data_IF_966471115382
#
_entry.id   IF_966471115382
#
_cell.length_a   1.000
_cell.length_b   1.000
_cell.length_c   1.000
_cell.angle_alpha   90.00
_cell.angle_beta   90.00
_cell.angle_gamma   90.00
#
_symmetry.space_group_name_H-M   'P 1'
#
loop_
_entity.id
_entity.type
_entity.pdbx_description
1 polymer ?
#
# COMPACT_ATOMS: atom_id res chain seq x y z
N UNK A 1 22.72 -4.42 -17.92
CA UNK A 1 22.58 -5.07 -16.71
C UNK A 1 22.06 -4.58 -15.61
N UNK A 2 20.99 -5.17 -14.92
CA UNK A 2 20.34 -4.61 -13.84
C UNK A 2 20.74 -4.99 -12.44
N UNK A 3 21.54 -3.96 -12.24
CA UNK A 3 22.21 -4.18 -10.65
C UNK A 3 21.21 -5.02 -10.07
N UNK A 4 20.91 -5.70 -9.28
CA UNK A 4 20.94 -6.91 -8.23
C UNK A 4 20.74 -6.17 -6.94
N UNK A 5 20.31 -4.87 -6.53
CA UNK A 5 20.56 -4.08 -6.05
C UNK A 5 19.14 -4.37 -4.97
N UNK A 6 19.14 -3.97 -3.08
CA UNK A 6 18.12 -4.50 -2.06
C UNK A 6 16.46 -3.96 -3.33
N UNK A 7 16.48 -2.49 -3.70
CA UNK A 7 14.92 -2.33 -4.10
C UNK A 7 14.47 -3.04 -4.62
N UNK A 8 15.53 -3.38 -5.85
CA UNK A 8 15.09 -4.09 -6.93
C UNK A 8 14.81 -5.72 -6.44
N UNK A 9 15.64 -6.42 -5.05
CA UNK A 9 14.98 -7.34 -4.93
C UNK A 9 13.62 -7.30 -3.91
N UNK A 10 13.64 -6.43 -2.74
CA UNK A 10 12.52 -6.07 -2.21
C UNK A 10 11.68 -5.82 -3.64
N UNK A 11 11.23 -5.11 -4.34
CA UNK A 11 10.28 -5.04 -5.64
C UNK A 11 9.84 -6.03 -5.99
N UNK A 12 10.86 -7.25 -6.31
CA UNK A 12 10.32 -8.83 -6.85
C UNK A 12 9.09 -9.25 -5.81
N UNK A 13 10.06 -9.10 -4.49
CA UNK A 13 9.34 -9.97 -3.30
C UNK A 13 7.97 -9.62 -3.07
N UNK A 14 7.74 -7.87 -2.69
CA UNK A 14 6.59 -7.37 -2.70
C UNK A 14 5.41 -7.90 -3.77
N UNK A 15 6.00 -7.94 -5.07
CA UNK A 15 5.32 -7.84 -6.44
C UNK A 15 4.45 -9.49 -6.72
N UNK A 16 5.52 -10.52 -6.37
CA UNK A 16 4.96 -11.62 -6.07
C UNK A 16 3.49 -11.63 -4.81
N UNK A 17 3.82 -11.10 -3.58
CA UNK A 17 2.88 -11.42 -2.68
C UNK A 17 1.60 -10.50 -2.71
N UNK A 18 2.08 -9.13 -3.76
CA UNK A 18 0.93 -9.05 -4.29
C UNK A 18 -0.10 -9.58 -5.29
N UNK A 19 0.71 -10.17 -5.79
CA UNK A 19 -0.01 -11.20 -7.09
C UNK A 19 -0.78 -12.63 -6.14
N UNK A 20 -0.07 -13.46 -5.27
CA UNK A 20 -0.68 -14.13 -4.95
C UNK A 20 -1.68 -13.48 -3.50
N UNK A 21 -1.76 -12.51 -3.47
CA UNK A 21 -3.12 -12.10 -2.82
C UNK A 21 -4.28 -11.81 -3.62
N UNK A 22 -3.75 -10.63 -4.58
CA UNK A 22 -5.04 -10.50 -5.86
C UNK A 22 -5.20 -12.26 -6.41
N UNK A 23 -4.64 -13.19 -6.20
CA UNK A 23 -5.30 -14.45 -6.36
C UNK A 23 -6.05 -14.87 -5.73
N UNK A 24 -5.88 -14.99 -4.28
CA UNK A 24 -6.64 -14.78 -3.28
C UNK A 24 -8.10 -14.09 -3.20
N UNK A 25 -7.78 -12.85 -3.44
CA UNK A 25 -8.96 -11.93 -3.81
C UNK A 25 -9.88 -12.53 -4.94
N UNK A 26 -9.29 -12.58 -6.06
CA UNK A 26 -10.35 -12.88 -7.24
C UNK A 26 -11.37 -14.25 -6.92
N UNK A 27 -10.72 -15.54 -6.39
CA UNK A 27 -10.78 -16.45 -5.73
C UNK A 27 -12.28 -15.91 -4.87
N UNK A 28 -11.80 -15.28 -3.86
CA UNK A 28 -13.00 -14.66 -2.90
C UNK A 28 -14.17 -13.82 -3.06
N UNK A 29 -14.07 -13.38 -4.39
CA UNK A 29 -14.85 -12.40 -4.92
C UNK A 29 -15.87 -12.83 -6.01
N UNK A 30 -15.75 -14.16 -6.57
CA UNK A 30 -16.04 -15.27 -7.22
C UNK A 30 -16.77 -15.86 -5.99
N UNK A 31 -16.71 -16.54 -5.40
CA UNK A 31 -17.06 -17.25 -3.84
C UNK A 31 -18.39 -16.30 -3.59
N UNK A 32 -18.42 -15.06 -3.30
CA UNK A 32 -19.02 -14.69 -2.90
C UNK A 32 -19.78 -13.97 -3.80
N UNK A 33 -19.64 -13.43 -4.99
CA UNK A 33 -20.81 -13.48 -6.26
C UNK A 33 -21.72 -14.60 -6.17
N UNK A 34 -21.30 -16.07 -6.16
CA UNK A 34 -22.09 -17.09 -6.39
C UNK A 34 -23.17 -17.34 -4.99
N UNK A 35 -21.82 -17.15 -3.88
CA UNK A 35 -23.20 -16.96 -2.34
C UNK A 35 -24.38 -15.94 -2.68
N UNK A 36 -24.35 -14.55 -3.16
CA UNK A 36 -24.83 -13.48 -3.06
C UNK A 36 -26.39 -14.31 -4.29
N UNK A 37 -25.43 -14.42 -5.53
CA UNK A 37 -26.59 -15.40 -6.20
C UNK A 37 -27.33 -16.20 -5.56
N UNK A 38 -27.29 -17.39 -4.82
CA UNK A 38 -27.53 -18.33 -4.36
C UNK A 38 -28.45 -18.07 -3.18
N UNK A 39 -28.40 -16.62 -2.17
CA UNK A 39 -28.93 -16.82 -1.75
C UNK A 39 -29.96 -15.43 -2.21
N UNK A 40 -30.18 -14.91 -3.63
CA UNK A 40 -31.05 -14.43 -4.09
C UNK A 40 -32.25 -15.59 -4.98
N UNK A 41 -31.29 -16.89 -5.10
CA UNK A 41 -32.47 -17.67 -5.42
C UNK A 41 -33.41 -18.15 -4.59
N UNK A 42 -32.29 -18.68 -3.70
CA UNK A 42 -33.19 -18.96 -2.44
C UNK A 42 -34.26 -18.33 -1.59
N UNK A 43 -34.11 -17.06 -1.56
CA UNK A 43 -34.81 -15.99 -1.21
C UNK A 43 -36.22 -16.13 -2.31
N UNK A 44 -35.93 -16.50 -3.43
CA UNK A 44 -36.87 -16.09 -4.45
C UNK A 44 -38.06 -17.19 -4.53
N UNK A 45 -37.63 -17.97 -4.13
CA UNK A 45 -37.82 -19.81 -4.56
C UNK A 45 -39.24 -20.17 -3.18
N UNK A 46 -38.47 -18.99 -2.04
CA UNK A 46 -39.21 -19.43 -0.78
C UNK A 46 -39.95 -18.20 -0.32
N UNK A 47 -40.24 -16.75 -1.14
CA UNK A 47 -40.96 -15.90 -1.12
C UNK A 47 -42.36 -15.76 -0.32
N UNK A 48 -42.72 -16.72 -1.11
CA UNK A 48 -44.34 -16.87 -0.76
C UNK A 48 -44.64 -18.12 0.85
N UNK A 49 -43.61 -18.61 0.99
CA UNK A 49 -43.88 -19.17 2.43
C UNK A 49 -43.27 -18.88 3.54
N UNK A 50 -42.49 -17.34 3.37
CA UNK A 50 -41.85 -16.49 4.56
C UNK A 50 -42.85 -15.99 5.72
N UNK A 51 -42.71 -16.26 6.78
CA UNK A 51 -43.87 -16.21 8.13
C UNK A 51 -44.21 -14.88 8.12
N UNK A 52 -45.74 -14.90 8.31
CA UNK A 52 -46.83 -13.36 8.56
C UNK A 52 -46.04 -11.88 9.43
N UNK A 53 -44.84 -12.46 10.39
CA UNK A 53 -44.49 -11.64 11.29
C UNK A 53 -43.07 -11.18 10.70
N UNK A 54 -42.54 -11.74 9.39
CA UNK A 54 -41.62 -10.97 9.08
C UNK A 54 -40.21 -11.05 9.34
N UNK A 55 -39.88 -12.09 10.38
CA UNK A 55 -37.94 -12.17 11.24
C UNK A 55 -37.60 -12.89 10.26
N UNK A 56 -37.89 -13.95 9.55
CA UNK A 56 -37.06 -14.19 8.77
C UNK A 56 -36.59 -13.63 7.29
N UNK A 57 -37.90 -13.10 6.67
CA UNK A 57 -37.51 -11.61 5.55
C UNK A 57 -36.35 -10.63 5.80
N UNK A 58 -36.35 -10.21 7.76
CA UNK A 58 -35.51 -9.67 8.06
C UNK A 58 -33.80 -9.16 7.50
N UNK A 59 -34.01 -10.85 8.53
CA UNK A 59 -32.37 -12.04 8.83
C UNK A 59 -31.88 -11.81 7.59
N UNK A 60 -33.09 -12.22 6.52
CA UNK A 60 -32.12 -12.73 5.38
C UNK A 60 -31.67 -11.63 4.45
N UNK A 61 -32.58 -10.61 4.34
CA UNK A 61 -31.91 -9.42 3.73
C UNK A 61 -30.65 -8.95 3.99
N UNK A 62 -30.87 -8.91 5.78
CA UNK A 62 -29.68 -8.35 6.62
C UNK A 62 -28.27 -8.84 6.17
N UNK A 63 -28.55 -10.23 5.76
CA UNK A 63 -27.46 -11.71 5.55
C UNK A 63 -27.19 -11.02 3.94
N UNK A 64 -27.71 -11.04 3.04
CA UNK A 64 -27.78 -10.30 1.81
C UNK A 64 -26.69 -9.32 2.04
N UNK A 65 -27.34 -7.91 2.75
CA UNK A 65 -26.76 -6.95 2.81
C UNK A 65 -25.24 -7.10 3.12
N UNK A 66 -24.87 -7.62 4.52
CA UNK A 66 -23.83 -7.99 5.01
C UNK A 66 -22.76 -9.23 3.51
N UNK A 67 -23.24 -10.04 3.07
CA UNK A 67 -22.80 -10.44 1.79
C UNK A 67 -21.71 -9.64 0.78
N UNK A 68 -23.11 -8.59 0.30
CA UNK A 68 -22.76 -7.43 -0.85
C UNK A 68 -21.52 -6.41 -0.49
N UNK A 69 -21.92 -6.50 1.18
CA UNK A 69 -21.14 -4.99 1.55
C UNK A 69 -19.36 -5.40 1.23
N UNK A 70 -19.19 -7.10 2.37
CA UNK A 70 -18.04 -8.01 2.26
C UNK A 70 -17.43 -7.70 0.45
N UNK A 71 -18.48 -8.14 -0.71
CA UNK A 71 -18.03 -8.40 -1.57
C UNK A 71 -17.48 -7.22 -2.52
N UNK A 72 -18.47 -5.88 -1.78
CA UNK A 72 -17.77 -4.35 -2.71
C UNK A 72 -16.44 -4.01 -1.99
N UNK A 73 -16.21 -4.46 -0.86
CA UNK A 73 -15.06 -3.81 0.61
C UNK A 73 -13.82 -4.58 -0.04
N UNK A 74 -14.28 -5.88 -0.97
CA UNK A 74 -13.14 -6.57 -1.66
C UNK A 74 -12.82 -6.42 -2.93
N UNK A 75 -13.89 -5.75 -3.54
CA UNK A 75 -13.53 -5.47 -5.06
C UNK A 75 -12.64 -3.46 -4.70
N UNK A 76 -13.17 -2.92 -3.58
CA UNK A 76 -12.33 -1.62 -3.48
C UNK A 76 -10.96 -2.10 -3.30
N UNK A 77 -10.54 -3.07 -2.37
CA UNK A 77 -9.40 -4.04 -2.02
C UNK A 77 -8.38 -4.26 -3.32
N UNK A 78 -9.45 -5.10 -4.03
CA UNK A 78 -8.57 -5.35 -5.56
C UNK A 78 -8.28 -4.33 -6.11
N UNK A 79 -8.76 -3.49 -6.38
CA UNK A 79 -8.43 -2.14 -7.12
C UNK A 79 -7.51 -1.57 -6.55
N UNK A 80 -7.21 -1.54 -5.20
CA UNK A 80 -6.09 -0.81 -4.49
C UNK A 80 -4.57 -1.68 -5.02
N UNK A 81 -5.34 -3.05 -4.98
CA UNK A 81 -3.59 -3.95 -5.19
C UNK A 81 -3.37 -3.97 -6.63
N UNK A 82 -4.38 -3.80 -7.24
CA UNK A 82 -3.69 -3.92 -8.91
C UNK A 82 -3.23 -2.24 -9.07
N UNK A 83 -3.16 -1.08 -8.27
CA UNK A 83 -2.81 -0.10 -9.00
C UNK A 83 -1.34 -0.26 -8.11
N UNK A 84 -1.21 -1.21 -6.85
CA UNK A 84 -0.10 -0.84 -6.12
C UNK A 84 0.83 -2.02 -6.98
N UNK A 85 0.67 -2.92 -8.15
CA UNK A 85 1.47 -4.03 -9.11
C UNK A 85 2.00 -2.94 -9.82
N UNK A 86 1.47 -1.75 -10.04
CA UNK A 86 2.90 -0.65 -10.99
C UNK A 86 3.61 0.19 -9.88
N UNK A 87 3.42 0.40 -9.28
CA UNK A 87 4.42 1.03 -8.23
C UNK A 87 4.01 0.75 -6.64
N UNK A 88 4.65 0.08 -6.25
CA UNK A 88 4.24 -0.54 -4.82
C UNK A 88 4.73 0.61 -3.96
N UNK A 89 5.96 0.71 -3.57
CA UNK A 89 6.55 2.23 -3.09
C UNK A 89 7.65 2.99 -3.77
N UNK A 90 7.52 4.11 -2.81
CA UNK A 90 8.08 5.24 -3.98
C UNK A 90 9.31 5.55 -2.81
N UNK A 91 9.70 5.07 -1.80
CA UNK A 91 10.13 5.90 -0.38
C UNK A 91 11.01 4.81 0.24
N UNK A 92 11.76 4.75 0.99
CA UNK A 92 12.28 4.07 2.12
C UNK A 92 13.10 4.59 3.11
N UNK A 93 12.82 4.69 4.10
CA UNK A 93 13.71 5.07 5.89
C UNK A 93 14.07 4.05 6.21
N UNK A 94 15.54 4.02 6.49
CA UNK A 94 15.91 3.37 7.71
C UNK A 94 16.00 3.75 8.80
N UNK A 95 14.97 3.30 10.05
CA UNK A 95 14.86 4.36 10.79
C UNK A 95 15.17 3.19 12.19
N UNK A 96 16.19 3.69 13.08
CA UNK A 96 16.97 2.98 14.54
C UNK A 96 16.35 3.49 15.87
N UNK A 97 15.73 2.64 16.29
CA UNK A 97 15.18 3.10 17.28
C UNK A 97 16.37 3.85 18.55
N UNK A 98 15.49 4.35 19.37
CA UNK A 98 16.20 5.06 20.77
C UNK A 98 16.18 3.15 20.98
N UNK A 99 17.92 3.42 21.70
CA UNK A 99 18.11 1.68 22.62
C UNK A 99 18.14 0.76 21.93
N UNK A 100 18.06 0.69 20.68
CA UNK A 100 17.89 -0.62 19.56
C UNK A 100 19.55 -0.67 18.81
N UNK A 101 19.94 -1.43 18.26
CA UNK A 101 21.00 -2.01 17.43
C UNK A 101 21.12 -2.18 15.93
N UNK A 102 19.50 -2.10 15.57
CA UNK A 102 19.20 -2.37 14.16
C UNK A 102 18.28 -1.68 13.82
N UNK A 103 18.19 -1.05 12.77
CA UNK A 103 17.52 -0.12 12.05
C UNK A 103 16.18 -0.65 11.30
N UNK A 104 14.88 -0.56 11.51
CA UNK A 104 14.14 -1.20 11.06
C UNK A 104 13.47 -0.43 9.55
N UNK A 105 13.12 -0.95 8.59
CA UNK A 105 12.92 -0.47 7.07
C UNK A 105 11.88 -0.31 6.71
N UNK A 106 11.13 1.06 6.61
CA UNK A 106 9.89 1.64 6.06
C UNK A 106 9.92 1.87 4.92
N UNK A 107 9.27 1.07 4.50
CA UNK A 107 9.01 1.43 2.53
C UNK A 107 7.60 2.09 2.57
N UNK A 108 7.63 3.00 1.76
CA UNK A 108 6.23 3.77 1.81
C UNK A 108 5.77 3.88 0.18
N UNK A 109 4.56 3.79 0.18
CA UNK A 109 3.73 3.96 -0.84
C UNK A 109 2.53 4.28 -0.62
N UNK A 110 1.64 3.82 -2.21
CA UNK A 110 0.40 4.44 -2.09
C UNK A 110 -0.65 3.98 -1.09
N UNK A 111 -0.66 3.19 -0.34
CA UNK A 111 -1.28 2.32 0.47
C UNK A 111 -0.74 1.01 1.58
N UNK A 112 -1.28 0.77 2.30
CA UNK A 112 -0.83 -0.30 3.35
C UNK A 112 -1.04 -1.59 2.53
N UNK A 113 -0.05 -2.20 2.43
CA UNK A 113 -0.13 -3.82 2.40
C UNK A 113 0.83 -4.65 3.27
N UNK A 114 -0.06 -5.86 3.83
CA UNK A 114 0.94 -6.73 4.63
C UNK A 114 0.56 -7.86 4.07
N UNK A 115 1.28 -9.23 4.18
CA UNK A 115 1.06 -10.29 3.64
C UNK A 115 -0.49 -11.11 4.31
N UNK A 116 -0.23 -10.89 5.31
CA UNK A 116 -1.82 -11.35 5.89
C UNK A 116 -2.77 -9.80 6.84
N UNK A 117 -3.84 -9.97 6.84
CA UNK A 117 -4.41 -9.17 7.66
C UNK A 117 -3.88 -9.38 9.46
N UNK A 118 -3.60 -8.70 10.21
CA UNK A 118 -3.16 -8.44 11.42
C UNK A 118 -1.38 -8.87 10.94
N UNK A 119 -0.81 -8.80 10.06
CA UNK A 119 0.90 -9.30 10.47
C UNK A 119 1.60 -7.67 9.83
N UNK A 120 2.35 -7.42 10.37
CA UNK A 120 3.50 -6.33 10.19
C UNK A 120 3.40 -5.78 8.60
N UNK A 121 2.92 -4.66 8.05
CA UNK A 121 3.05 -3.92 7.09
C UNK A 121 4.09 -3.97 6.11
N UNK A 122 4.66 -4.42 4.33
CA UNK A 122 5.44 -4.76 4.03
C UNK A 122 5.75 -2.98 3.44
N UNK A 123 4.67 -2.90 3.09
CA UNK A 123 4.54 -1.16 2.80
C UNK A 123 3.61 -0.69 3.59
N UNK A 124 3.74 0.62 4.12
CA UNK A 124 3.09 1.62 4.66
C UNK A 124 2.51 2.93 4.28
N UNK A 125 1.61 3.08 3.84
CA UNK A 125 0.26 4.52 3.69
C UNK A 125 1.30 5.45 4.16
N UNK A 126 1.98 6.40 2.73
CA UNK A 126 2.17 7.67 2.89
C UNK A 126 1.31 8.67 3.64
N UNK A 127 0.19 8.52 4.20
CA UNK A 127 -0.64 9.03 5.30
C UNK A 127 0.02 8.33 7.05
N UNK A 128 0.36 7.26 7.28
CA UNK A 128 0.50 6.62 8.20
C UNK A 128 1.37 8.05 8.90
N UNK A 129 1.19 7.77 10.28
CA UNK A 129 2.20 8.44 10.73
C UNK A 129 3.62 8.54 11.05
N UNK A 130 4.32 7.06 10.64
CA UNK A 130 5.82 6.51 10.74
C UNK A 130 5.76 7.22 9.41
N UNK A 131 4.77 7.66 8.34
CA UNK A 131 5.37 7.66 6.69
C UNK A 131 5.81 9.21 6.58
N UNK A 132 5.62 10.09 8.32
CA UNK A 132 6.43 11.28 8.44
C UNK A 132 7.96 11.79 8.11
N UNK A 133 8.52 10.54 8.49
CA UNK A 133 9.42 10.09 8.96
C UNK A 133 10.63 10.31 7.41
N UNK A 134 10.11 10.12 6.23
CA UNK A 134 10.46 10.49 5.00
C UNK A 134 10.38 11.79 4.37
N UNK A 135 9.10 12.94 4.65
CA UNK A 135 9.24 14.03 4.98
C UNK A 135 9.21 14.85 5.74
N UNK A 136 9.16 14.64 6.58
CA UNK A 136 9.59 15.93 7.20
C UNK A 136 10.78 15.86 8.22
N UNK A 137 11.84 14.49 7.86
CA UNK A 137 12.69 14.86 8.75
C UNK A 137 14.07 14.50 7.32
N UNK A 138 15.25 14.80 7.36
CA UNK A 138 16.56 14.52 6.89
C UNK A 138 17.06 13.29 7.83
N UNK A 139 18.49 12.99 7.13
CA UNK A 139 18.99 12.06 8.04
C UNK A 139 19.76 12.48 9.88
N UNK A 140 19.88 11.92 10.66
CA UNK A 140 19.55 11.96 12.17
C UNK A 140 18.63 12.18 12.64
N UNK A 141 18.25 12.62 14.13
CA UNK A 141 17.47 12.35 14.57
C UNK A 141 16.24 12.96 14.03
N UNK A 142 14.97 11.82 14.85
CA UNK A 142 13.35 12.00 13.89
C UNK A 142 12.76 11.70 15.20
N UNK A 143 11.12 11.60 14.77
CA UNK A 143 10.19 10.98 15.91
C UNK A 143 9.29 11.14 14.79
N UNK A 144 8.32 10.19 15.48
CA UNK A 144 6.90 10.09 14.84
C UNK A 144 6.08 9.68 15.96
N UNK A 145 4.86 10.00 16.16
CA UNK A 145 3.12 9.52 16.65
C UNK A 145 3.10 8.46 16.43
N UNK A 146 2.95 7.58 17.55
CA UNK A 146 2.14 5.80 17.43
C UNK A 146 0.78 6.18 18.23
N UNK A 147 -0.10 5.21 17.89
CA UNK A 147 -0.97 4.76 19.09
C UNK A 147 -0.71 4.32 20.62
N UNK A 148 0.88 4.37 20.79
CA UNK A 148 1.47 4.03 21.62
C UNK A 148 2.32 5.15 22.45
N UNK A 149 2.14 6.16 21.90
CA UNK A 149 2.71 7.53 22.27
C UNK A 149 4.20 7.88 21.01
N UNK A 150 4.86 8.65 21.55
CA UNK A 150 6.09 9.02 20.58
C UNK A 150 6.67 8.12 20.19
N UNK A 151 7.48 7.88 19.07
CA UNK A 151 8.78 6.75 18.74
C UNK A 151 9.78 7.57 18.29
N UNK A 152 11.47 7.98 19.45
CA UNK A 152 12.25 8.58 18.99
C UNK A 152 12.92 7.25 18.64
N UNK A 153 13.71 7.79 17.16
CA UNK A 153 15.31 7.71 17.17
C UNK A 153 16.07 8.26 16.19
N UNK A 154 16.65 7.71 15.40
CA UNK A 154 17.45 8.12 14.27
C UNK A 154 16.81 7.98 13.31
N UNK A 155 17.54 8.46 11.69
CA UNK A 155 17.08 8.47 10.25
C UNK A 155 18.41 8.00 10.05
N UNK A 156 19.00 6.96 9.52
CA UNK A 156 20.56 6.03 9.14
C UNK A 156 20.15 6.30 7.59
N UNK A 157 18.78 5.89 6.87
CA UNK A 157 19.34 6.17 5.57
C UNK A 157 18.08 6.32 4.86
N UNK A 158 17.95 7.13 3.79
CA UNK A 158 16.66 7.30 3.33
C UNK A 158 17.03 7.56 1.58
N UNK A 159 15.62 6.17 0.74
CA UNK A 159 16.19 5.87 -0.34
C UNK A 159 14.26 6.76 -1.03
N UNK A 160 15.22 7.27 -2.51
CA UNK A 160 13.96 7.24 -3.42
C UNK A 160 13.97 6.00 -4.20
N UNK A 161 12.92 5.57 -5.18
CA UNK A 161 12.37 4.50 -6.01
C UNK A 161 11.31 5.50 -7.27
N UNK A 162 11.94 5.19 -8.44
CA UNK A 162 10.80 5.23 -9.68
C UNK A 162 10.83 3.65 -9.60
N UNK A 163 9.69 3.24 -9.91
CA UNK A 163 8.84 2.19 -10.29
C UNK A 163 7.88 2.67 -11.65
N UNK A 164 8.04 1.70 -12.35
CA UNK A 164 6.77 1.90 -13.50
C UNK A 164 6.63 0.30 -13.92
N UNK A 165 5.53 0.07 -14.16
CA UNK A 165 4.79 -1.52 -14.30
C UNK A 165 5.52 -2.18 -13.68
N UNK A 166 5.48 -2.27 -12.72
CA UNK A 166 6.47 -3.51 -11.81
C UNK A 166 7.62 -3.35 -12.19
N UNK A 167 8.59 -2.46 -12.66
CA UNK A 167 10.07 -1.97 -12.98
C UNK A 167 10.77 -1.07 -12.50
N UNK A 168 11.92 -1.27 -11.09
CA UNK A 168 13.03 -0.69 -10.87
C UNK A 168 13.46 0.39 -12.40
N UNK A 169 13.14 1.83 -12.12
CA UNK A 169 13.46 2.35 -13.26
C UNK A 169 14.84 3.09 -12.79
N UNK A 170 14.93 3.74 -11.55
CA UNK A 170 16.21 3.63 -10.46
C UNK A 170 15.48 3.76 -9.36
N UNK A 171 16.91 3.63 -8.55
CA UNK A 171 16.90 4.17 -6.94
C UNK A 171 18.36 4.62 -6.49
N UNK A 172 18.10 5.46 -6.00
CA UNK A 172 19.22 6.53 -4.90
C UNK A 172 18.74 6.62 -3.77
N UNK A 173 20.00 7.08 -2.19
CA UNK A 173 19.85 7.36 -1.45
C UNK A 173 19.75 8.94 -1.23
N UNK A 174 19.31 9.70 -0.59
CA UNK A 174 18.61 11.06 -0.49
C UNK A 174 19.50 11.98 -0.13
N UNK A 175 20.77 11.32 0.44
CA UNK A 175 22.04 12.48 0.73
C UNK A 175 23.34 12.38 -0.20
N UNK A 176 22.54 11.78 -1.68
CA UNK A 176 23.73 11.42 -3.09
C UNK A 176 23.54 12.49 -3.61
N UNK A 177 23.99 13.74 -4.19
CA UNK A 177 23.60 14.64 -5.10
C UNK A 177 22.95 13.79 -6.33
N UNK A 178 21.73 14.81 -6.72
CA UNK A 178 20.93 13.81 -7.62
C UNK A 178 21.55 14.05 -8.74
N UNK A 179 22.20 12.90 -9.66
CA UNK A 179 23.37 12.90 -10.44
C UNK A 179 22.34 13.31 -11.36
N UNK A 180 22.56 14.40 -13.08
CA UNK A 180 22.45 14.65 -13.58
C UNK A 180 21.85 13.74 -14.36
N UNK A 181 22.44 12.72 -14.52
CA UNK A 181 21.36 11.40 -15.69
C UNK A 181 20.02 11.11 -15.09
N UNK A 182 19.73 11.34 -13.51
CA UNK A 182 18.54 11.35 -13.28
C UNK A 182 17.33 12.45 -13.39
N UNK A 183 18.01 13.48 -13.18
CA UNK A 183 17.76 14.96 -13.89
C UNK A 183 17.23 14.94 -14.87
N UNK A 184 17.79 14.19 -15.81
CA UNK A 184 17.96 14.43 -17.41
C UNK A 184 16.70 13.08 -17.91
N UNK A 185 16.67 12.19 -17.08
CA UNK A 185 15.46 11.64 -17.04
C UNK A 185 14.31 11.74 -16.77
N UNK A 186 14.12 12.90 -15.54
CA UNK A 186 12.48 13.30 -15.60
C UNK A 186 12.35 14.59 -16.39
N UNK A 187 13.50 15.51 -16.56
CA UNK A 187 13.48 16.38 -17.81
C UNK A 187 13.61 15.94 -18.71
N UNK A 188 13.76 14.96 -19.61
CA UNK A 188 13.86 14.54 -20.69
C UNK A 188 12.30 13.79 -21.16
N UNK A 189 10.90 14.15 -20.14
CA UNK A 189 10.12 13.68 -20.78
C UNK A 189 9.04 14.76 -20.38
N UNK A 190 9.43 15.82 -19.54
CA UNK A 190 8.13 16.94 -19.68
C UNK A 190 9.09 18.40 -20.45
N UNK A 191 8.75 18.64 -21.50
CA UNK A 191 9.75 19.86 -21.74
C UNK A 191 9.51 21.17 -20.94
N UNK A 192 11.04 21.78 -20.75
CA UNK A 192 11.22 22.80 -20.38
C UNK A 192 10.44 23.95 -19.37
N UNK A 193 10.62 23.61 -17.86
CA UNK A 193 9.93 24.48 -17.26
C UNK A 193 10.94 24.47 -15.94
N UNK A 194 11.65 25.53 -15.98
CA UNK A 194 12.95 26.28 -15.04
C UNK A 194 12.77 25.54 -13.47
N UNK A 195 14.08 25.35 -13.77
CA UNK A 195 14.69 25.52 -12.02
C UNK A 195 15.02 26.79 -11.80
N UNK A 196 14.00 27.31 -10.79
CA UNK A 196 14.27 28.37 -9.53
C UNK A 196 13.87 28.24 -8.35
N UNK A 197 12.93 27.95 -8.03
CA UNK A 197 11.94 28.40 -6.95
C UNK A 197 11.76 26.92 -6.04
N UNK A 198 12.26 26.10 -5.67
CA UNK A 198 12.03 24.62 -4.47
C UNK A 198 13.83 24.93 -3.70
N UNK A 199 14.55 25.76 -3.41
CA UNK A 199 15.33 25.98 -2.52
C UNK A 199 15.39 27.40 -1.59
N UNK A 200 14.78 27.39 -0.46
CA UNK A 200 14.34 27.94 -0.19
C UNK A 200 12.46 29.02 -0.32
N UNK A 201 12.20 29.03 0.72
CA UNK A 201 10.77 29.54 1.98
C UNK A 201 9.70 28.80 1.38
N UNK A 202 9.14 28.19 2.74
CA UNK A 202 9.28 28.84 3.55
C UNK A 202 9.78 27.79 4.92
#
# INVERSE_FOLDING_TARGET
>A
MTANTEGTRYLKLVTEKLKNRLEELNQRIAEGQKDIESMHEYYWENYAEMDQYGYEEFDNQQALLHQVNANQENLKMKRRLERMMDAPFFGRVDFLYEGEEEAEKFYIGIGNFAEKAGMVPMIYDWRAPVSGLFYDYDKGPASYQAPAGQMDGEILSKWQYKIRGGKMIYEFESDVKIDDEILKQELGSNGDVQLKNIVRTI
#
